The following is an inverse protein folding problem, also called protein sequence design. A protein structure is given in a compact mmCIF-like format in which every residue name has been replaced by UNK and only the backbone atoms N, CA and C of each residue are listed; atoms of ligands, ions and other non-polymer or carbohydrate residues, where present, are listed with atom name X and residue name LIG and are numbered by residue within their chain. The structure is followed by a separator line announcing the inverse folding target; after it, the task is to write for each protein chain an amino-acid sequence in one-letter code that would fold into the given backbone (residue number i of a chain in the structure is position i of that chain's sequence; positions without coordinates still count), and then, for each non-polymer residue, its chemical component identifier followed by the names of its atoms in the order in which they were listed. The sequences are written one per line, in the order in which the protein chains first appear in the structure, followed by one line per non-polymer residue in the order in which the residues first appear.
data_IF_493062113804
#
_entry.id   IF_493062113804
#
_cell.length_a   1.000
_cell.length_b   1.000
_cell.length_c   1.000
_cell.angle_alpha   90.00
_cell.angle_beta   90.00
_cell.angle_gamma   90.00
#
_symmetry.space_group_name_H-M   'P 1'
#
loop_
_entity.id
_entity.type
_entity.pdbx_description
1 polymer ?
#
# COMPACT_ATOMS: atom_id res chain seq x y z
N UNK A 1 21.05 48.71 -41.25
CA UNK A 1 21.97 49.79 -39.69
C UNK A 1 21.33 49.07 -38.49
N UNK A 2 21.74 47.92 -38.03
CA UNK A 2 21.22 47.52 -36.72
C UNK A 2 22.01 48.44 -35.59
N UNK A 3 21.42 49.13 -34.96
CA UNK A 3 21.58 50.04 -33.58
C UNK A 3 22.57 49.19 -32.64
N UNK A 4 23.63 49.34 -32.25
CA UNK A 4 24.11 48.54 -30.78
C UNK A 4 23.69 48.90 -29.61
N UNK A 5 22.46 49.64 -29.68
CA UNK A 5 21.75 49.11 -28.62
C UNK A 5 20.72 47.90 -27.94
N UNK A 6 20.49 47.43 -29.45
CA UNK A 6 19.44 45.74 -29.74
C UNK A 6 20.64 45.12 -29.23
N UNK A 7 21.48 44.82 -29.42
CA UNK A 7 22.38 43.81 -28.89
C UNK A 7 22.71 43.71 -27.83
N UNK A 8 22.69 44.89 -26.73
CA UNK A 8 23.01 45.04 -25.40
C UNK A 8 21.98 44.46 -24.28
N UNK A 9 20.39 44.76 -25.23
CA UNK A 9 18.99 44.86 -24.19
C UNK A 9 18.24 43.18 -24.86
N UNK A 10 18.85 42.38 -26.16
CA UNK A 10 18.84 41.52 -26.02
C UNK A 10 19.77 40.19 -25.33
N UNK A 11 21.05 40.56 -25.04
CA UNK A 11 22.24 39.69 -24.08
C UNK A 11 21.74 40.06 -22.96
N UNK A 12 20.98 40.95 -22.30
CA UNK A 12 20.81 41.00 -20.90
C UNK A 12 19.51 40.04 -20.56
N UNK A 13 18.66 40.15 -21.56
CA UNK A 13 17.26 39.32 -21.68
C UNK A 13 17.35 37.82 -21.77
N UNK A 14 18.56 37.49 -23.11
CA UNK A 14 18.96 36.14 -22.59
C UNK A 14 19.53 35.62 -21.57
N UNK A 15 20.56 36.64 -20.97
CA UNK A 15 21.00 36.34 -19.51
C UNK A 15 19.98 36.25 -18.00
N UNK A 16 19.03 36.82 -18.29
CA UNK A 16 17.86 37.25 -17.23
C UNK A 16 16.91 35.97 -17.21
N UNK A 17 16.46 35.66 -18.54
CA UNK A 17 15.36 34.37 -18.84
C UNK A 17 15.65 33.23 -17.88
N UNK A 18 17.34 32.62 -17.78
CA UNK A 18 17.65 31.21 -16.99
C UNK A 18 17.47 31.49 -15.43
N UNK A 19 17.90 33.10 -15.32
CA UNK A 19 17.86 33.36 -13.41
C UNK A 19 16.48 33.63 -13.26
N UNK A 20 15.72 34.11 -13.82
CA UNK A 20 14.23 34.05 -13.71
C UNK A 20 13.79 32.55 -13.28
N UNK A 21 14.21 31.64 -14.23
CA UNK A 21 13.75 30.31 -14.05
C UNK A 21 14.19 29.44 -13.04
N UNK A 22 15.14 29.90 -12.65
CA UNK A 22 15.74 29.32 -11.51
C UNK A 22 15.32 29.77 -9.93
N UNK A 23 14.60 31.04 -10.20
CA UNK A 23 14.59 31.92 -9.03
C UNK A 23 12.52 31.60 -8.99
N UNK A 24 11.92 30.61 -10.06
CA UNK A 24 10.86 30.17 -10.01
C UNK A 24 10.78 29.05 -9.90
N UNK A 25 11.84 28.34 -10.18
CA UNK A 25 12.14 26.94 -9.62
C UNK A 25 12.56 26.68 -7.69
N UNK A 26 13.26 27.55 -7.19
CA UNK A 26 13.78 27.98 -6.32
C UNK A 26 12.56 27.97 -5.04
N UNK A 27 11.39 29.13 -5.85
CA UNK A 27 10.41 29.46 -4.88
C UNK A 27 9.65 27.99 -5.07
N UNK A 28 9.12 27.70 -5.74
CA UNK A 28 8.40 26.46 -6.09
C UNK A 28 9.21 25.20 -5.02
N UNK A 29 10.23 24.92 -4.98
CA UNK A 29 11.03 24.08 -4.18
C UNK A 29 10.72 24.57 -2.54
N UNK A 30 11.17 25.68 -2.63
CA UNK A 30 11.06 26.36 -1.07
C UNK A 30 9.29 25.70 -0.53
N UNK A 31 8.64 26.18 -1.34
CA UNK A 31 7.58 25.86 -0.67
C UNK A 31 6.53 24.55 -0.08
N UNK A 32 7.19 23.54 -1.68
CA UNK A 32 7.37 22.19 -1.14
C UNK A 32 8.10 21.92 -0.12
N UNK A 33 9.35 22.34 0.11
CA UNK A 33 9.78 21.90 1.36
C UNK A 33 9.42 22.37 2.57
N UNK A 34 8.84 23.79 2.78
CA UNK A 34 8.31 23.91 3.72
C UNK A 34 6.51 23.35 4.28
N UNK A 35 6.08 22.58 3.11
CA UNK A 35 5.05 22.33 3.14
C UNK A 35 5.07 21.19 3.82
N UNK A 36 5.84 20.15 3.08
CA UNK A 36 6.42 18.84 3.96
C UNK A 36 7.39 18.92 5.58
N UNK A 37 7.69 20.05 6.12
CA UNK A 37 8.04 20.69 7.16
C UNK A 37 7.18 20.99 8.37
N UNK A 38 5.56 21.54 7.46
CA UNK A 38 4.61 22.01 8.25
C UNK A 38 3.18 20.64 7.99
N UNK A 39 3.90 19.64 7.85
CA UNK A 39 3.13 18.34 7.49
C UNK A 39 1.51 18.59 6.65
N UNK A 40 1.33 19.99 5.87
CA UNK A 40 0.73 20.11 4.95
C UNK A 40 1.00 19.19 3.34
N UNK A 41 2.08 18.36 3.37
CA UNK A 41 1.98 18.07 2.00
C UNK A 41 3.53 16.66 2.58
N UNK A 42 2.31 15.10 2.62
CA UNK A 42 2.83 14.33 2.86
C UNK A 42 3.23 13.15 1.90
N UNK A 43 4.26 12.71 1.36
CA UNK A 43 4.41 12.46 -0.19
C UNK A 43 4.21 10.63 0.27
N UNK A 44 4.14 10.39 1.44
CA UNK A 44 3.60 9.24 2.03
C UNK A 44 2.23 8.90 2.12
N UNK A 45 1.35 9.94 2.10
CA UNK A 45 -0.06 10.12 1.96
C UNK A 45 -0.64 9.56 0.76
N UNK A 46 -0.38 8.60 0.50
CA UNK A 46 -1.41 8.52 -0.88
C UNK A 46 -2.86 8.13 0.14
N UNK A 47 -3.20 8.99 -0.48
CA UNK A 47 -5.22 9.11 0.04
C UNK A 47 -5.42 6.96 -0.37
N UNK A 48 -5.35 6.50 0.11
CA UNK A 48 -5.70 4.81 0.22
C UNK A 48 -7.35 4.96 -0.08
N UNK A 49 -8.41 4.57 -1.10
CA UNK A 49 -9.51 5.26 -1.25
C UNK A 49 -10.52 3.75 -1.29
N UNK A 50 -9.96 3.56 0.22
CA UNK A 50 -10.95 1.54 0.48
C UNK A 50 -10.88 1.58 1.93
N UNK A 51 -10.52 3.33 2.52
CA UNK A 51 -11.49 3.52 4.04
C UNK A 51 -12.80 3.39 3.82
N UNK A 52 -13.56 2.96 4.56
CA UNK A 52 -14.87 3.31 4.77
C UNK A 52 -15.98 2.87 3.17
N UNK A 53 -14.93 2.12 2.12
CA UNK A 53 -15.88 1.47 1.15
C UNK A 53 -15.80 0.13 1.19
N UNK A 54 -17.06 -0.47 0.53
CA UNK A 54 -17.57 -2.38 0.42
C UNK A 54 -15.96 -2.97 -0.10
N UNK A 55 -15.66 -3.87 0.52
CA UNK A 55 -15.09 -5.05 0.24
C UNK A 55 -15.45 -5.12 -1.73
N UNK A 56 -14.23 -4.96 -2.39
CA UNK A 56 -14.56 -5.17 -4.27
C UNK A 56 -15.15 -6.74 -4.28
N UNK A 57 -15.40 -7.00 -5.52
CA UNK A 57 -16.12 -8.25 -5.67
C UNK A 57 -15.20 -8.96 -6.13
N UNK A 58 -14.83 -9.96 -5.42
CA UNK A 58 -13.53 -11.32 -5.88
C UNK A 58 -14.23 -12.52 -5.49
N UNK A 59 -13.47 -13.92 -5.90
CA UNK A 59 -13.08 -14.79 -5.73
C UNK A 59 -12.05 -15.73 -5.93
N UNK A 60 -11.77 -15.74 -4.47
CA UNK A 60 -10.21 -16.72 -4.86
C UNK A 60 -10.35 -18.45 -4.36
N UNK A 61 -9.12 -18.79 -5.42
CA UNK A 61 -9.12 -20.55 -4.82
C UNK A 61 -8.66 -21.08 -4.08
N UNK A 62 -8.92 -21.78 -3.16
CA UNK A 62 -8.79 -22.48 -2.28
C UNK A 62 -6.97 -22.07 -2.02
N UNK A 63 -5.67 -22.04 -1.25
CA UNK A 63 -4.30 -22.69 -0.96
C UNK A 63 -4.67 -23.32 0.43
N UNK A 64 -3.89 -24.38 -0.23
CA UNK A 64 -4.03 -25.29 0.53
C UNK A 64 -3.01 -25.42 2.00
N UNK A 65 -2.89 -25.36 3.25
CA UNK A 65 -4.59 -26.30 3.70
C UNK A 65 -5.49 -25.76 4.06
N UNK A 66 -5.84 -24.68 3.70
CA UNK A 66 -7.03 -23.96 3.71
C UNK A 66 -7.72 -23.60 2.92
N UNK A 67 -9.50 -23.14 3.12
CA UNK A 67 -9.99 -22.86 2.14
C UNK A 67 -10.18 -21.68 1.25
N UNK A 68 -10.32 -20.99 0.21
CA UNK A 68 -10.33 -20.32 -0.45
C UNK A 68 -11.64 -19.39 0.37
N UNK A 69 -12.03 -18.12 -0.32
CA UNK A 69 -13.18 -17.36 0.00
C UNK A 69 -13.36 -16.53 -0.74
N UNK A 70 -14.66 -15.93 -0.52
CA UNK A 70 -15.35 -14.40 -1.87
C UNK A 70 -15.47 -13.51 -0.84
N UNK A 71 -15.20 -12.53 -1.69
CA UNK A 71 -16.18 -11.22 -1.16
C UNK A 71 -17.68 -11.42 -0.12
N UNK A 72 -18.43 -12.50 -0.66
CA UNK A 72 -19.59 -12.53 0.52
C UNK A 72 -19.22 -13.70 1.15
N UNK A 73 -18.07 -14.21 1.36
CA UNK A 73 -17.75 -14.77 2.65
C UNK A 73 -17.70 -13.55 3.85
N UNK A 74 -16.81 -12.33 3.19
CA UNK A 74 -16.43 -11.71 4.16
C UNK A 74 -17.87 -10.00 4.37
N UNK A 75 -19.46 -10.86 3.31
CA UNK A 75 -19.67 -10.26 3.88
C UNK A 75 -20.63 -10.82 5.43
N UNK A 76 -20.58 -11.58 4.96
CA UNK A 76 -21.21 -12.57 5.81
C UNK A 76 -20.89 -12.63 7.44
N UNK A 77 -19.74 -12.18 7.74
CA UNK A 77 -18.93 -12.15 9.13
C UNK A 77 -19.64 -11.43 9.84
N UNK A 78 -19.59 -11.93 11.09
CA UNK A 78 -19.86 -11.46 12.20
C UNK A 78 -19.37 -10.71 13.65
N UNK A 79 -17.86 -10.65 13.21
CA UNK A 79 -17.16 -10.73 13.66
C UNK A 79 -15.94 -9.79 12.92
N UNK A 80 -14.88 -8.66 13.55
CA UNK A 80 -14.01 -8.44 12.38
C UNK A 80 -12.99 -9.22 11.95
N UNK A 81 -12.74 -8.93 10.55
CA UNK A 81 -11.29 -9.80 10.03
C UNK A 81 -10.28 -9.24 9.44
N UNK A 82 -9.29 -9.69 9.82
CA UNK A 82 -7.59 -9.12 9.36
C UNK A 82 -7.58 -10.00 8.05
N UNK A 83 -7.59 -9.52 6.65
CA UNK A 83 -7.14 -9.48 5.45
C UNK A 83 -5.97 -9.28 5.18
N UNK A 84 -4.70 -9.99 5.13
CA UNK A 84 -3.49 -9.92 5.13
C UNK A 84 -3.24 -10.58 3.80
N UNK A 85 -2.47 -8.88 2.91
CA UNK A 85 -1.94 -9.88 1.39
C UNK A 85 -0.52 -10.26 1.47
N UNK A 86 0.23 -11.35 1.57
CA UNK A 86 1.48 -11.45 1.57
C UNK A 86 1.93 -12.36 0.25
N UNK A 87 2.89 -13.03 0.25
CA UNK A 87 3.81 -13.15 -1.02
C UNK A 87 4.97 -13.81 0.33
N UNK A 88 6.01 -15.60 -0.71
CA UNK A 88 6.80 -16.10 -0.28
C UNK A 88 8.03 -15.23 -0.73
N UNK A 89 8.03 -14.34 -1.49
CA UNK A 89 9.22 -13.44 -1.55
C UNK A 89 9.38 -12.19 -1.15
N UNK A 90 8.39 -11.98 -0.18
CA UNK A 90 8.82 -10.73 0.29
C UNK A 90 9.01 -10.84 1.68
N UNK A 91 10.43 -10.14 2.06
CA UNK A 91 10.48 -10.25 2.71
C UNK A 91 10.35 -9.33 4.28
N UNK A 92 9.66 -8.23 4.19
CA UNK A 92 8.58 -7.63 4.96
C UNK A 92 7.57 -8.58 5.72
N UNK A 93 6.70 -9.21 4.66
CA UNK A 93 5.95 -10.19 5.38
C UNK A 93 6.72 -11.54 6.16
N UNK A 94 8.14 -11.83 6.09
CA UNK A 94 8.45 -12.90 6.80
C UNK A 94 8.86 -12.19 8.29
N UNK A 95 9.10 -10.54 8.35
CA UNK A 95 9.29 -10.11 9.39
C UNK A 95 7.81 -9.93 10.45
N UNK A 96 6.92 -9.80 9.51
CA UNK A 96 5.92 -9.61 10.50
C UNK A 96 4.93 -10.99 10.61
N UNK A 97 5.68 -11.90 10.19
CA UNK A 97 4.52 -13.42 10.81
C UNK A 97 4.75 -13.97 12.52
N UNK A 98 6.04 -13.49 12.87
CA UNK A 98 6.08 -13.74 14.48
C UNK A 98 5.09 -12.84 15.45
N UNK A 99 4.98 -11.62 14.59
CA UNK A 99 3.17 -10.83 15.24
C UNK A 99 2.17 -11.35 15.38
N UNK A 100 1.89 -11.98 13.83
CA UNK A 100 0.59 -12.30 13.49
C UNK A 100 0.45 -13.78 13.72
N UNK A 101 1.30 -14.57 14.32
CA UNK A 101 1.62 -15.42 15.00
C UNK A 101 1.33 -15.37 16.68
N UNK A 102 0.94 -14.42 17.20
CA UNK A 102 0.77 -14.14 18.69
C UNK A 102 -0.29 -13.56 18.71
N UNK A 103 -1.19 -12.94 17.28
CA UNK A 103 -2.68 -12.68 17.79
C UNK A 103 -3.47 -13.53 17.48
N UNK A 104 -3.28 -14.90 16.34
CA UNK A 104 -3.73 -15.55 15.68
C UNK A 104 -5.30 -16.51 16.28
N UNK A 105 -4.97 -16.09 17.78
CA UNK A 105 -5.86 -16.77 18.89
C UNK A 105 -6.75 -16.00 19.04
N UNK A 106 -6.62 -14.86 19.06
CA UNK A 106 -7.40 -13.38 19.42
C UNK A 106 -8.30 -12.74 18.41
N UNK A 107 -7.78 -12.62 17.11
CA UNK A 107 -8.58 -12.03 15.60
C UNK A 107 -8.08 -13.40 14.84
N UNK A 108 -10.04 -13.44 14.20
CA UNK A 108 -9.34 -13.93 12.72
C UNK A 108 -8.84 -13.49 11.78
N UNK A 109 -8.14 -14.34 10.54
CA UNK A 109 -7.37 -13.98 9.64
C UNK A 109 -7.32 -14.22 8.94
N UNK A 110 -7.51 -13.43 7.83
CA UNK A 110 -7.59 -14.56 6.24
C UNK A 110 -6.34 -14.24 5.67
N UNK A 111 -6.01 -14.89 5.10
CA UNK A 111 -4.08 -14.34 3.88
C UNK A 111 -4.78 -14.44 2.60
N UNK A 112 -4.30 -13.67 1.80
CA UNK A 112 -4.33 -13.65 -0.10
C UNK A 112 -2.74 -13.44 -0.17
N UNK A 113 -2.15 -14.86 -1.21
CA UNK A 113 -1.44 -14.65 -1.58
C UNK A 113 -1.14 -14.10 -3.06
N UNK A 114 -0.21 -12.98 -2.32
CA UNK A 114 -0.08 -12.10 -3.74
C UNK A 114 0.83 -12.54 -4.91
N UNK A 115 0.54 -12.83 -6.35
CA UNK A 115 1.21 -12.79 -7.41
C UNK A 115 2.58 -14.11 -6.96
N UNK A 116 1.96 -14.73 -6.05
CA UNK A 116 2.99 -16.35 -5.89
C UNK A 116 2.58 -17.82 -6.32
N UNK A 117 3.50 -18.24 -6.40
CA UNK A 117 2.92 -19.83 -6.82
C UNK A 117 2.58 -20.30 -5.45
N UNK A 118 1.13 -21.24 -5.82
CA UNK A 118 0.55 -21.54 -4.56
C UNK A 118 1.89 -22.89 -3.83
N UNK A 119 2.58 -23.43 -4.52
CA UNK A 119 3.90 -23.91 -3.34
C UNK A 119 4.46 -23.46 -2.56
N UNK A 120 4.80 -22.24 -3.26
CA UNK A 120 6.13 -21.21 -2.72
C UNK A 120 5.53 -20.57 -1.90
N UNK A 121 3.99 -20.28 -1.80
CA UNK A 121 3.07 -19.54 -0.87
C UNK A 121 2.94 -20.59 0.85
N UNK A 122 2.72 -21.95 -0.16
CA UNK A 122 2.16 -23.00 0.99
C UNK A 122 3.63 -23.30 1.57
N UNK A 123 5.23 -23.11 1.13
CA UNK A 123 6.01 -23.68 1.76
C UNK A 123 6.69 -22.55 2.90
N UNK A 124 6.32 -21.21 2.66
CA UNK A 124 6.53 -20.17 3.21
C UNK A 124 6.13 -20.26 4.83
N UNK A 125 4.44 -20.73 4.41
CA UNK A 125 3.43 -20.80 5.73
C UNK A 125 3.93 -21.66 6.42
N UNK A 126 4.64 -23.15 5.76
CA UNK A 126 4.93 -24.03 6.64
C UNK A 126 6.09 -23.80 7.39
N UNK A 127 6.98 -23.03 6.96
CA UNK A 127 8.46 -22.18 7.43
C UNK A 127 8.27 -21.37 8.86
N UNK A 128 7.56 -20.31 8.74
CA UNK A 128 6.88 -19.25 9.56
C UNK A 128 5.94 -19.39 9.92
N UNK A 129 5.27 -20.43 10.09
CA UNK A 129 3.83 -20.55 10.42
C UNK A 129 2.81 -19.81 9.55
N UNK A 130 1.57 -20.30 10.23
CA UNK A 130 -0.09 -20.28 9.55
C UNK A 130 -0.89 -19.19 10.70
N UNK A 131 -0.99 -18.43 10.10
CA UNK A 131 -1.88 -16.97 11.42
C UNK A 131 -3.02 -17.50 10.67
N UNK A 132 -3.17 -18.01 9.39
CA UNK A 132 -4.88 -17.87 8.53
C UNK A 132 -5.47 -18.58 8.45
N UNK A 133 -6.85 -18.52 9.13
CA UNK A 133 -8.12 -19.83 9.18
C UNK A 133 -8.34 -19.72 7.53
N UNK A 134 -8.34 -18.94 7.01
CA UNK A 134 -9.11 -18.82 5.56
C UNK A 134 -7.59 -18.68 4.40
N UNK A 135 -7.16 -19.31 3.29
CA UNK A 135 -6.27 -18.62 2.54
C UNK A 135 -6.83 -18.73 0.87
N UNK A 136 -6.94 -17.31 0.32
CA UNK A 136 -6.45 -17.46 -0.81
C UNK A 136 -5.59 -17.19 -1.70
N UNK A 137 -5.49 -18.11 -3.19
CA UNK A 137 -4.78 -17.74 -3.60
C UNK A 137 -5.39 -16.83 -5.36
N UNK A 138 -4.09 -15.29 -5.12
CA UNK A 138 -4.84 -14.36 -6.16
C UNK A 138 -3.26 -14.62 -7.07
N UNK A 139 -3.12 -15.17 -7.76
CA UNK A 139 -1.62 -15.45 -8.53
C UNK A 139 -1.91 -14.33 -9.88
N UNK A 140 -2.62 -14.22 -10.08
CA UNK A 140 -2.72 -13.13 -11.15
C UNK A 140 -2.74 -11.54 -11.19
N UNK A 141 -2.90 -11.56 -9.40
CA UNK A 141 -3.05 -10.29 -8.35
C UNK A 141 -4.03 -9.49 -8.89
N UNK A 142 -5.29 -9.95 -9.31
CA UNK A 142 -6.36 -9.31 -9.76
C UNK A 142 -6.90 -8.73 -8.30
N UNK A 143 -7.47 -9.60 -7.72
CA UNK A 143 -8.08 -9.60 -6.30
C UNK A 143 -7.25 -7.93 -5.51
N UNK A 144 -6.01 -7.88 -5.46
CA UNK A 144 -4.91 -6.90 -5.11
C UNK A 144 -5.18 -5.76 -6.14
N UNK A 145 -5.26 -5.93 -7.25
CA UNK A 145 -6.10 -4.54 -8.04
C UNK A 145 -7.55 -3.86 -7.40
N UNK A 146 -8.04 -4.83 -7.58
CA UNK A 146 -9.80 -4.98 -6.59
C UNK A 146 -9.58 -3.77 -5.56
N UNK A 147 -8.65 -4.59 -4.76
CA UNK A 147 -8.40 -4.20 -3.52
C UNK A 147 -7.75 -2.71 -2.95
N UNK A 148 -6.80 -2.45 -4.14
CA UNK A 148 -5.99 -1.25 -4.45
C UNK A 148 -4.84 -1.19 -3.83
N UNK A 149 -4.16 -2.57 -3.60
CA UNK A 149 -2.88 -2.58 -2.79
C UNK A 149 -1.90 -1.92 -3.57
N UNK A 150 -1.14 -1.26 -3.16
CA UNK A 150 0.08 -0.72 -3.67
C UNK A 150 1.27 -1.79 -3.56
N UNK A 151 1.25 -3.26 -2.85
CA UNK A 151 2.10 -4.11 -2.54
C UNK A 151 2.24 -4.96 -1.39
N UNK A 152 3.21 -5.42 -0.88
CA UNK A 152 2.84 -6.81 0.17
C UNK A 152 3.98 -6.39 0.90
N UNK A 153 3.51 -6.37 2.71
CA UNK A 153 2.33 -6.78 3.06
C UNK A 153 1.64 -5.73 3.26
N UNK A 154 0.08 -5.63 3.46
CA UNK A 154 -0.73 -4.91 3.48
C UNK A 154 -1.57 -5.11 3.53
N UNK A 155 -2.24 -5.13 5.07
CA UNK A 155 -3.37 -5.93 6.13
C UNK A 155 -4.48 -4.69 6.37
N UNK A 156 -6.13 -5.43 6.19
CA UNK A 156 -7.30 -4.92 6.33
C UNK A 156 -7.91 -5.14 7.20
N UNK A 157 -8.52 -4.21 8.42
CA UNK A 157 -9.43 -4.81 9.12
C UNK A 157 -11.04 -4.58 8.66
N UNK A 158 -11.55 -5.60 7.88
CA UNK A 158 -12.76 -5.52 7.54
C UNK A 158 -14.31 -6.18 8.47
N UNK A 159 -14.85 -5.38 8.75
CA UNK A 159 -15.85 -5.40 9.94
C UNK A 159 -17.11 -6.05 9.30
N UNK A 160 -18.44 -6.64 9.60
CA UNK A 160 -19.58 -6.92 9.37
C UNK A 160 -20.68 -5.95 8.44
N UNK A 161 -20.25 -6.52 7.12
CA UNK A 161 -21.24 -6.31 5.91
C UNK A 161 -19.65 -5.78 4.97
N UNK A 162 -18.90 -6.06 4.95
CA UNK A 162 -17.99 -5.95 4.61
C UNK A 162 -17.19 -4.84 4.41
N UNK A 163 -17.18 -4.21 4.75
CA UNK A 163 -16.92 -2.53 5.09
C UNK A 163 -15.18 -2.15 5.59
N UNK A 164 -14.06 -2.26 4.87
CA UNK A 164 -13.51 -2.31 5.29
C UNK A 164 -12.66 -0.71 6.27
N UNK A 165 -12.34 -0.84 7.66
CA UNK A 165 -12.52 0.25 8.71
C UNK A 165 -11.15 1.07 8.38
N UNK A 166 -10.30 0.06 8.23
CA UNK A 166 -8.69 0.20 8.73
C UNK A 166 -7.33 -0.39 7.32
N UNK A 167 -6.52 0.42 7.15
CA UNK A 167 -5.75 -0.33 5.57
C UNK A 167 -4.27 0.07 6.87
N UNK A 168 -3.47 -1.26 7.28
CA UNK A 168 -2.24 -1.26 7.76
C UNK A 168 -1.20 -1.64 6.68
N UNK A 169 0.06 -0.68 6.44
CA UNK A 169 1.33 -0.99 5.58
C UNK A 169 2.20 -1.47 6.85
N UNK A 170 3.01 -2.06 6.13
CA UNK A 170 4.64 -2.44 7.02
C UNK A 170 5.25 -1.49 7.42
N UNK A 171 5.81 0.42 7.22
CA UNK A 171 5.99 0.93 7.01
C UNK A 171 5.30 1.96 8.08
N UNK A 172 3.93 1.77 8.66
CA UNK A 172 3.26 2.53 9.77
C UNK A 172 3.79 1.67 11.34
N UNK A 173 3.86 0.80 11.36
CA UNK A 173 3.66 -0.26 12.53
C UNK A 173 4.92 0.12 13.34
N UNK A 174 5.92 0.98 13.29
CA UNK A 174 6.98 0.96 13.87
C UNK A 174 7.77 2.86 14.66
N UNK A 175 6.12 3.43 14.14
CA UNK A 175 6.61 4.89 14.08
C UNK A 175 5.56 4.58 16.25
N UNK A 176 5.11 4.53 16.32
CA UNK A 176 3.77 4.73 17.43
C UNK A 176 4.19 3.65 18.24
N UNK A 177 5.18 3.41 18.84
CA UNK A 177 5.59 2.81 20.10
C UNK A 177 6.80 2.95 20.81
N UNK A 178 7.01 4.19 20.78
CA UNK A 178 7.87 4.64 22.17
C UNK A 178 6.91 6.17 22.60
#
# INVERSE_FOLDING_TARGET
MTTPSDNLTRRRLLMALPLAGAGVAGVAFWKMLSGMQRGSFNPHDINTPVLDRPVPDFTLPPLPPADGFTAQDLQQVSKPVLVNFFASWCIPCLAEMPTLMTLKDRLDMWGIAYKDKPENAASFLRHSGNPFTRLGDDHDGRAGIEWGISGVPETFLVGPGAVSYTHLRAHETLSDGV
#
